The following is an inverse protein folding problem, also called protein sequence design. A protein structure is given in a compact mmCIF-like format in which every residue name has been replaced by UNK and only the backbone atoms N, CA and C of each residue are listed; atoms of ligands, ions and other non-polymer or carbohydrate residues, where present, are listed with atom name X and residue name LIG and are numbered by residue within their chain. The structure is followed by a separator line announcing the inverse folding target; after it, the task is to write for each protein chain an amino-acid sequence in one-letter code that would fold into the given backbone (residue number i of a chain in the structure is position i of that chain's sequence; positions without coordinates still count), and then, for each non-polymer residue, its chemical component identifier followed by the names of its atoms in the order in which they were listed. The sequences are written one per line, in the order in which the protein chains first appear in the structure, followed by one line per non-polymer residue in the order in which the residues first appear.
data_IF_652308168774
#
_entry.id   IF_652308168774
#
_cell.length_a   1.000
_cell.length_b   1.000
_cell.length_c   1.000
_cell.angle_alpha   90.00
_cell.angle_beta   90.00
_cell.angle_gamma   90.00
#
_symmetry.space_group_name_H-M   'P 1'
#
loop_
_entity.id
_entity.type
_entity.pdbx_description
1 polymer ?
#
# COMPACT_ATOMS: atom_id res chain seq x y z
N UNK A 1 5.79 -13.34 27.50
CA UNK A 1 6.39 -13.25 26.14
C UNK A 1 7.99 -13.38 25.84
N UNK A 2 8.48 -14.42 25.12
CA UNK A 2 9.60 -14.53 25.18
C UNK A 2 10.71 -13.64 23.98
N UNK A 3 9.50 -13.29 22.92
CA UNK A 3 10.47 -12.38 22.10
C UNK A 3 10.39 -10.47 22.08
N UNK A 4 9.62 -10.53 22.64
CA UNK A 4 8.94 -9.01 22.70
C UNK A 4 9.76 -8.13 21.23
N UNK A 5 9.08 -8.96 20.07
CA UNK A 5 9.08 -8.25 18.88
C UNK A 5 7.51 -8.20 18.46
N UNK A 6 7.53 -7.21 17.94
CA UNK A 6 5.97 -6.72 17.61
C UNK A 6 6.07 -6.24 16.32
N UNK A 7 5.16 -6.48 14.98
CA UNK A 7 5.23 -5.72 13.64
C UNK A 7 3.83 -4.87 13.91
N UNK A 8 3.94 -3.66 13.45
CA UNK A 8 3.08 -2.81 13.36
C UNK A 8 2.90 -2.24 11.77
N UNK A 9 1.49 -2.41 11.48
CA UNK A 9 1.07 -1.75 9.73
C UNK A 9 0.54 -0.56 10.35
N UNK A 10 0.88 0.72 9.48
CA UNK A 10 -0.10 2.39 9.41
C UNK A 10 -0.67 1.89 7.97
N UNK A 11 -1.98 1.39 7.92
CA UNK A 11 -2.15 1.79 6.80
C UNK A 11 -3.27 2.96 6.03
N UNK A 12 -2.66 3.95 6.04
CA UNK A 12 -3.03 5.13 5.86
C UNK A 12 -3.92 5.70 4.58
N UNK A 13 -4.33 6.71 4.93
CA UNK A 13 -5.29 7.06 3.61
C UNK A 13 -4.66 7.10 2.24
N UNK A 14 -3.01 7.43 2.22
CA UNK A 14 -1.98 8.14 1.45
C UNK A 14 -0.97 7.07 1.48
N UNK A 15 -0.42 7.35 2.15
CA UNK A 15 0.79 6.46 2.49
C UNK A 15 0.60 5.60 3.73
N UNK A 16 1.45 3.88 3.38
CA UNK A 16 1.20 3.08 4.07
C UNK A 16 2.88 2.76 4.81
N UNK A 17 3.03 2.71 5.75
CA UNK A 17 4.51 2.14 7.02
C UNK A 17 3.81 1.01 7.39
N UNK A 18 4.97 -0.28 7.44
CA UNK A 18 5.33 -1.05 8.42
C UNK A 18 6.79 -1.13 9.28
N UNK A 19 6.41 -1.47 10.56
CA UNK A 19 7.48 -1.26 11.25
C UNK A 19 7.48 -2.29 12.26
N UNK A 20 8.55 -2.30 12.74
CA UNK A 20 8.81 -3.73 14.42
C UNK A 20 9.68 -2.63 15.25
N UNK A 21 8.82 -3.49 16.53
CA UNK A 21 9.61 -2.86 17.52
C UNK A 21 9.65 -4.37 18.27
N UNK A 22 10.98 -3.50 18.56
CA UNK A 22 12.08 -4.91 19.24
C UNK A 22 12.50 -4.75 20.32
N UNK A 23 11.78 -5.20 21.97
CA UNK A 23 11.96 -4.63 23.27
C UNK A 23 12.35 -2.78 22.89
N UNK A 24 13.04 -2.45 23.17
CA UNK A 24 13.07 -0.78 23.33
C UNK A 24 13.50 -0.31 22.06
N UNK A 25 13.40 -1.08 20.77
CA UNK A 25 13.93 -0.14 19.50
C UNK A 25 13.04 -0.52 18.46
N UNK A 26 12.46 0.97 17.95
CA UNK A 26 11.31 0.90 17.24
C UNK A 26 12.21 0.63 15.60
N UNK A 27 11.65 0.04 14.52
CA UNK A 27 12.52 0.20 13.20
C UNK A 27 11.46 0.33 12.21
N UNK A 28 11.51 0.94 11.60
CA UNK A 28 10.57 1.40 9.94
C UNK A 28 11.56 0.32 9.01
N UNK A 29 10.81 -0.18 8.56
CA UNK A 29 10.86 -1.24 6.72
C UNK A 29 11.30 -0.24 5.78
N UNK A 30 11.68 -0.28 5.16
CA UNK A 30 12.27 0.53 3.47
C UNK A 30 11.32 -0.45 2.68
N UNK A 31 10.39 0.08 1.71
CA UNK A 31 10.42 -0.59 0.58
C UNK A 31 10.91 -0.84 -0.78
N UNK A 32 10.85 -1.32 -1.77
CA UNK A 32 11.73 -1.12 -3.09
C UNK A 32 12.24 0.14 -3.08
N UNK A 33 11.63 1.42 -2.93
CA UNK A 33 12.32 2.56 -3.43
C UNK A 33 13.22 3.31 -2.31
N UNK A 34 13.36 2.52 -1.50
CA UNK A 34 14.27 2.60 -0.03
C UNK A 34 13.64 3.79 0.63
N UNK A 35 12.24 3.65 0.39
CA UNK A 35 11.62 5.01 0.97
C UNK A 35 10.60 4.06 2.38
N UNK A 36 10.63 4.85 3.75
CA UNK A 36 10.03 4.29 4.64
C UNK A 36 8.70 4.34 4.21
N UNK A 37 8.02 5.30 3.86
CA UNK A 37 6.19 5.51 3.42
C UNK A 37 6.05 4.66 1.91
N UNK A 38 4.71 3.91 1.59
CA UNK A 38 4.64 3.08 0.52
C UNK A 38 3.16 3.99 0.03
N UNK A 39 3.14 4.87 -0.94
CA UNK A 39 1.59 5.20 -1.23
C UNK A 39 0.77 4.47 -1.07
N UNK A 40 -0.12 4.08 -1.09
CA UNK A 40 -1.29 3.89 -0.73
C UNK A 40 -2.27 3.50 -2.34
N UNK A 41 -1.55 3.29 -3.58
CA UNK A 41 -1.71 2.96 -4.81
C UNK A 41 -1.85 2.24 -4.97
N UNK A 42 -2.89 1.19 -6.19
CA UNK A 42 -2.62 0.01 -6.73
C UNK A 42 -3.03 0.38 -8.04
N UNK A 43 -2.40 -0.15 -8.92
CA UNK A 43 -2.74 -0.25 -10.31
C UNK A 43 -2.87 -1.25 -10.78
N UNK A 44 -3.85 -1.84 -11.87
CA UNK A 44 -4.19 -2.78 -12.42
C UNK A 44 -3.70 -3.22 -13.82
N UNK A 45 -2.57 -3.68 -14.56
CA UNK A 45 -2.56 -3.93 -15.55
C UNK A 45 -3.08 -4.77 -16.18
N UNK A 46 -2.86 -6.08 -15.67
CA UNK A 46 -3.70 -6.62 -16.23
C UNK A 46 -4.63 -7.80 -14.85
N UNK A 47 -5.51 -8.95 -15.24
CA UNK A 47 -6.51 -9.16 -14.59
C UNK A 47 -4.86 -10.38 -13.63
N UNK A 48 -3.78 -10.63 -14.16
CA UNK A 48 -2.67 -11.10 -13.32
C UNK A 48 -1.56 -10.69 -12.86
N UNK A 49 -1.90 -8.89 -13.22
CA UNK A 49 -0.55 -7.94 -13.05
C UNK A 49 -1.18 -6.76 -12.31
N UNK A 50 -0.43 -7.11 -10.80
CA UNK A 50 -1.14 -5.62 -10.06
C UNK A 50 0.21 -4.98 -9.57
N UNK A 51 0.05 -3.66 -9.55
CA UNK A 51 1.71 -3.24 -9.36
C UNK A 51 0.99 -1.59 -7.92
N UNK A 52 1.72 -1.87 -6.64
CA UNK A 52 1.40 -1.28 -5.58
C UNK A 52 2.57 -0.08 -5.59
N UNK A 53 2.09 0.81 -4.41
CA UNK A 53 3.00 2.03 -4.02
C UNK A 53 3.58 2.95 -4.99
N UNK A 54 4.57 2.98 -5.41
CA UNK A 54 4.97 4.82 -6.04
C UNK A 54 5.05 4.47 -7.00
N UNK A 55 5.13 3.61 -7.64
CA UNK A 55 5.04 3.06 -9.26
C UNK A 55 3.75 3.25 -9.83
N UNK A 56 2.80 2.62 -8.99
CA UNK A 56 1.59 2.53 -8.82
C UNK A 56 0.63 3.94 -9.24
N UNK A 57 1.29 5.04 -8.31
CA UNK A 57 0.65 6.33 -8.02
C UNK A 57 1.37 6.66 -9.81
N UNK A 58 2.54 6.81 -9.99
CA UNK A 58 3.06 7.07 -11.34
C UNK A 58 2.24 6.89 -12.17
N UNK A 59 1.61 5.59 -12.59
CA UNK A 59 0.84 5.05 -13.31
C UNK A 59 -0.40 5.34 -13.87
N UNK A 60 -0.77 5.34 -12.24
CA UNK A 60 -2.21 6.09 -12.67
C UNK A 60 -2.24 7.95 -12.75
N UNK A 61 -1.50 8.16 -12.92
CA UNK A 61 -1.44 9.75 -13.34
C UNK A 61 -1.71 10.05 -14.71
N UNK A 62 -1.31 9.08 -15.40
CA UNK A 62 -1.37 8.64 -16.81
C UNK A 62 -2.30 7.93 -17.15
N UNK A 63 -3.23 6.93 -16.40
CA UNK A 63 -4.30 6.24 -16.56
C UNK A 63 -4.68 6.08 -15.64
N UNK A 64 -5.66 6.95 -15.12
CA UNK A 64 -6.28 6.78 -13.87
C UNK A 64 -7.97 5.53 -13.63
N UNK A 65 -8.28 5.51 -14.94
CA UNK A 65 -9.45 4.65 -15.09
C UNK A 65 -8.83 2.88 -14.63
N UNK A 66 -7.67 3.07 -14.05
CA UNK A 66 -7.26 1.24 -13.65
C UNK A 66 -6.58 1.04 -12.43
N UNK A 67 -6.74 3.06 -11.82
CA UNK A 67 -6.19 2.53 -10.62
C UNK A 67 -6.78 2.90 -9.43
N UNK A 68 -6.28 2.29 -8.28
CA UNK A 68 -6.86 3.35 -6.76
C UNK A 68 -6.15 3.97 -6.32
N UNK A 69 -6.87 4.58 -5.83
CA UNK A 69 -5.61 5.64 -4.31
C UNK A 69 -6.99 6.11 -3.46
N UNK A 70 -6.26 5.87 -1.98
CA UNK A 70 -7.02 6.27 -0.76
C UNK A 70 -8.15 5.10 -0.12
N UNK A 71 -7.75 3.71 -1.08
CA UNK A 71 -8.70 3.02 -0.78
C UNK A 71 -9.43 2.71 0.53
N UNK A 72 -8.47 2.98 1.84
CA UNK A 72 -8.75 3.05 3.24
C UNK A 72 -10.26 3.06 3.18
N UNK A 73 -10.49 4.50 2.74
CA UNK A 73 -12.47 5.09 2.76
C UNK A 73 -13.09 3.78 2.24
N UNK A 74 -12.89 3.35 1.72
CA UNK A 74 -14.10 1.93 1.24
C UNK A 74 -13.63 1.29 2.11
N UNK A 75 -12.59 0.45 2.80
CA UNK A 75 -12.24 -0.65 3.29
C UNK A 75 -13.69 -0.50 4.39
N UNK A 76 -14.03 -2.47 4.48
CA UNK A 76 -15.21 -2.17 5.18
C UNK A 76 -16.16 -2.29 4.09
N UNK A 77 -16.55 -2.13 2.80
CA UNK A 77 -17.61 -1.75 1.98
C UNK A 77 -17.50 -2.73 1.03
N UNK A 78 -18.93 -3.33 0.79
CA UNK A 78 -18.93 -4.48 -0.73
C UNK A 78 -18.59 -4.16 -1.96
N UNK A 79 -18.43 -2.08 -1.97
CA UNK A 79 -18.57 -1.61 -3.07
C UNK A 79 -17.44 -2.10 -3.84
N UNK A 80 -17.47 -3.03 -5.03
CA UNK A 80 -16.22 -3.55 -5.86
C UNK A 80 -15.39 -2.07 -6.85
N UNK A 81 -14.05 -2.46 -7.34
CA UNK A 81 -13.51 -1.05 -7.89
C UNK A 81 -13.64 -2.01 -9.26
N UNK A 82 -13.93 -1.11 -10.59
CA UNK A 82 -13.92 -1.83 -11.60
C UNK A 82 -12.55 -1.07 -12.36
N UNK A 83 -11.84 -2.10 -13.03
CA UNK A 83 -10.98 -1.70 -14.16
C UNK A 83 -10.90 -1.96 -15.79
N UNK A 84 -11.97 -0.90 -16.34
CA UNK A 84 -12.66 -1.08 -18.01
C UNK A 84 -11.34 -1.64 -18.56
N UNK A 85 -10.28 -1.48 -18.67
CA UNK A 85 -9.08 -1.94 -19.23
C UNK A 85 -8.79 -3.65 -18.96
N UNK A 86 -8.87 -3.93 -18.48
CA UNK A 86 -8.68 -5.14 -17.90
C UNK A 86 -9.89 -6.50 -18.11
#
# INVERSE_FOLDING_TARGET
MASGKYYGIDLGTTNSLIGLFDRAEFKLFQNRDRMNATPSAVYVRTAQQRIVGQRALDLIRDDPENGVVEFKRNMGRDDPYYFPKV
#
